data_IF_223125374257
#
_entry.id   IF_223125374257
#
_cell.length_a   1.000
_cell.length_b   1.000
_cell.length_c   1.000
_cell.angle_alpha   90.00
_cell.angle_beta   90.00
_cell.angle_gamma   90.00
#
_symmetry.space_group_name_H-M   'P 1'
#
loop_
_entity.id
_entity.type
_entity.pdbx_description
1 polymer ?
#
# COMPACT_ATOMS: atom_id res chain seq x y z
N UNK A 1 21.88 -13.12 8.75
CA UNK A 1 20.40 -13.21 8.00
C UNK A 1 19.77 -11.68 8.26
N UNK A 2 19.41 -10.80 7.37
CA UNK A 2 18.18 -9.68 7.91
C UNK A 2 16.89 -10.30 8.13
N UNK A 3 16.73 -10.06 9.20
CA UNK A 3 14.93 -10.62 9.66
C UNK A 3 13.73 -9.95 8.71
N UNK A 4 13.49 -11.10 8.53
CA UNK A 4 12.23 -10.69 7.31
C UNK A 4 11.10 -9.82 8.29
N UNK A 5 11.39 -9.54 9.62
CA UNK A 5 10.62 -8.79 10.23
C UNK A 5 10.82 -7.30 9.82
N UNK A 6 12.43 -7.34 9.82
CA UNK A 6 12.69 -5.65 9.63
C UNK A 6 12.85 -4.90 8.04
N UNK A 7 12.07 -6.36 7.45
CA UNK A 7 11.85 -5.70 5.84
C UNK A 7 10.29 -5.09 5.51
N UNK A 8 10.49 -3.88 5.31
CA UNK A 8 8.72 -3.14 4.99
C UNK A 8 8.50 -3.36 3.89
N UNK A 9 7.82 -5.06 3.81
CA UNK A 9 7.29 -5.89 2.71
C UNK A 9 5.79 -5.37 2.69
N UNK A 10 5.60 -5.13 1.30
CA UNK A 10 4.32 -4.73 1.04
C UNK A 10 3.72 -6.19 0.49
N UNK A 11 2.65 -6.76 1.30
CA UNK A 11 1.99 -7.74 1.06
C UNK A 11 1.02 -7.41 0.50
N UNK A 12 0.24 -8.09 -0.59
CA UNK A 12 -0.94 -8.10 -1.69
C UNK A 12 -1.58 -9.18 -0.55
N UNK A 13 -3.36 -8.31 -0.34
CA UNK A 13 -4.26 -8.78 0.74
C UNK A 13 -4.89 -9.53 -0.54
N UNK A 14 -6.15 -8.94 -1.12
CA UNK A 14 -7.08 -9.54 -1.93
C UNK A 14 -7.38 -7.59 -2.86
N UNK A 15 -8.04 -8.27 -3.83
CA UNK A 15 -8.97 -7.40 -4.77
C UNK A 15 -10.67 -7.22 -3.88
N UNK A 16 -11.13 -5.89 -3.70
CA UNK A 16 -12.01 -5.80 -3.35
C UNK A 16 -12.72 -4.89 -4.11
N UNK A 17 -14.31 -4.99 -4.30
CA UNK A 17 -15.36 -4.18 -4.88
C UNK A 17 -16.08 -3.59 -3.98
N UNK A 18 -16.49 -2.06 -3.72
CA UNK A 18 -17.62 -1.60 -3.47
C UNK A 18 -18.11 -0.50 -4.41
N UNK A 19 -19.43 -0.78 -4.44
CA UNK A 19 -20.46 -0.04 -5.54
C UNK A 19 -19.49 -0.07 -6.79
N UNK A 20 -19.35 0.83 -7.39
CA UNK A 20 -18.65 1.25 -8.73
C UNK A 20 -17.41 1.19 -8.73
N UNK A 21 -16.16 1.17 -7.37
CA UNK A 21 -14.69 1.53 -7.40
C UNK A 21 -14.50 -0.26 -6.46
N UNK A 22 -13.01 -0.53 -7.63
CA UNK A 22 -12.66 -2.05 -7.36
C UNK A 22 -11.26 -1.55 -7.32
N UNK A 23 -10.58 -2.03 -5.87
CA UNK A 23 -9.42 -1.91 -5.18
C UNK A 23 -8.54 -2.91 -5.30
N UNK A 24 -7.41 -2.76 -5.32
CA UNK A 24 -5.89 -3.82 -4.81
C UNK A 24 -5.40 -2.82 -3.89
N UNK A 25 -5.77 -3.91 -2.33
CA UNK A 25 -5.25 -4.08 -1.43
C UNK A 25 -3.97 -4.63 -0.43
N UNK A 26 -3.22 -3.65 -0.22
CA UNK A 26 -1.98 -4.29 0.48
C UNK A 26 -1.58 -4.06 1.94
N UNK A 27 -0.96 -4.21 2.64
CA UNK A 27 -0.44 -4.27 4.17
C UNK A 27 0.91 -4.31 4.03
N UNK A 28 1.45 -3.20 4.68
CA UNK A 28 2.89 -2.61 4.90
C UNK A 28 2.67 -2.94 6.77
N UNK A 29 4.01 -3.53 7.21
CA UNK A 29 4.21 -3.40 8.52
C UNK A 29 6.17 -3.68 8.60
N UNK A 30 6.22 -2.97 8.97
CA UNK A 30 8.04 -2.66 9.58
C UNK A 30 8.27 -2.52 10.94
N UNK A 31 9.51 -2.59 11.16
CA UNK A 31 10.07 -2.47 12.16
C UNK A 31 11.04 -1.35 11.78
N UNK A 32 11.64 0.02 12.72
CA UNK A 32 12.28 0.70 12.33
C UNK A 32 12.27 1.91 13.62
N UNK A 33 13.64 1.73 14.55
CA UNK A 33 14.85 2.41 15.67
C UNK A 33 13.35 2.03 16.71
N UNK A 34 12.98 0.95 17.44
CA UNK A 34 11.91 0.01 17.84
C UNK A 34 10.42 0.68 17.36
N UNK A 35 10.09 1.14 16.58
CA UNK A 35 9.13 1.73 16.26
C UNK A 35 8.49 0.82 15.49
N UNK A 36 7.09 0.16 16.04
CA UNK A 36 6.23 -0.48 14.95
C UNK A 36 5.07 0.25 14.00
N UNK A 37 5.41 -0.06 13.04
CA UNK A 37 4.17 1.06 12.03
C UNK A 37 3.62 -0.30 11.66
N UNK A 38 2.18 -0.07 11.03
CA UNK A 38 1.80 -0.71 10.02
C UNK A 38 0.90 0.08 8.92
N UNK A 39 0.51 0.32 7.81
CA UNK A 39 0.19 1.12 6.44
C UNK A 39 -1.11 -0.30 6.29
N UNK A 40 -1.97 0.32 5.45
CA UNK A 40 -2.68 -0.27 4.46
C UNK A 40 -3.12 0.43 3.26
N UNK A 41 -2.36 -0.19 2.35
CA UNK A 41 -2.38 1.08 1.02
C UNK A 41 -3.84 -0.45 0.06
N UNK A 42 -4.48 0.82 -0.44
CA UNK A 42 -5.98 0.93 -1.08
C UNK A 42 -6.01 1.36 -2.45
N UNK A 43 -5.17 0.99 -3.71
CA UNK A 43 -5.35 1.26 -4.90
C UNK A 43 -6.75 0.78 -5.53
N UNK A 44 -7.44 2.42 -6.59
CA UNK A 44 -8.53 1.88 -7.45
C UNK A 44 -7.37 1.65 -8.59
N UNK A 45 -8.04 0.33 -8.74
CA UNK A 45 -8.25 0.00 -10.26
C UNK A 45 -7.36 1.04 -11.35
N UNK A 46 -9.13 1.55 -11.55
CA UNK A 46 -9.06 2.99 -12.83
C UNK A 46 -7.51 4.20 -12.43
N UNK A 47 -7.53 4.59 -11.24
CA UNK A 47 -6.74 5.37 -11.20
C UNK A 47 -5.18 5.08 -11.39
N UNK A 48 -4.76 3.44 -11.97
CA UNK A 48 -3.57 2.56 -12.00
C UNK A 48 -3.92 2.29 -13.55
N UNK A 49 -5.33 3.19 -14.23
CA UNK A 49 -5.57 2.71 -15.87
C UNK A 49 -6.03 1.24 -16.32
N UNK A 50 -5.84 -0.03 -15.29
CA UNK A 50 -6.63 -1.31 -14.90
C UNK A 50 -7.73 -1.11 -15.18
N UNK A 51 -7.97 -2.64 -16.03
CA UNK A 51 -9.54 -2.98 -16.23
C UNK A 51 -9.65 -4.17 -15.41
N UNK A 52 -10.47 -4.66 -14.74
CA UNK A 52 -11.04 -5.63 -13.71
C UNK A 52 -10.59 -7.14 -14.60
N UNK A 53 -10.77 -7.25 -15.36
CA UNK A 53 -10.66 -8.42 -16.31
C UNK A 53 -8.95 -8.27 -17.06
N UNK A 54 -8.45 -7.78 -16.46
CA UNK A 54 -6.87 -7.96 -16.34
C UNK A 54 -6.25 -9.33 -15.34
N UNK A 55 -5.18 -9.61 -15.82
CA UNK A 55 -4.56 -10.70 -15.32
C UNK A 55 -4.10 -10.52 -13.86
N UNK A 56 -4.26 -11.37 -12.83
CA UNK A 56 -4.23 -10.58 -11.68
C UNK A 56 -2.85 -10.45 -11.06
N UNK A 57 -1.71 -10.69 -11.77
CA UNK A 57 0.01 -10.15 -11.66
C UNK A 57 -0.11 -8.77 -12.06
N UNK A 58 -0.72 -8.72 -12.95
CA UNK A 58 -0.96 -6.71 -13.69
C UNK A 58 -1.32 -6.39 -12.67
N UNK A 59 -2.63 -6.39 -12.43
CA UNK A 59 -2.98 -5.96 -11.42
C UNK A 59 -2.71 -5.45 -9.81
N UNK A 60 -1.38 -6.42 -9.44
CA UNK A 60 -0.83 -6.45 -8.63
C UNK A 60 0.14 -5.71 -8.82
N UNK A 61 1.54 -5.80 -9.76
CA UNK A 61 2.38 -4.83 -9.92
C UNK A 61 2.14 -3.49 -10.49
N UNK A 62 1.24 -2.91 -11.23
CA UNK A 62 0.53 -1.95 -11.36
C UNK A 62 0.27 -1.41 -10.30
N UNK A 63 -0.76 -1.52 -9.18
CA UNK A 63 -0.84 -0.91 -8.22
C UNK A 63 0.06 -0.97 -6.99
N UNK A 64 1.01 -1.87 -7.23
CA UNK A 64 1.97 -2.01 -6.12
C UNK A 64 2.81 -0.83 -6.32
N UNK A 65 3.26 -0.74 -7.90
CA UNK A 65 4.25 0.82 -8.06
C UNK A 65 3.57 1.88 -7.76
N UNK A 66 2.26 2.10 -8.48
CA UNK A 66 1.66 3.15 -8.01
C UNK A 66 1.89 3.33 -6.49
N UNK A 67 0.95 2.46 -5.89
CA UNK A 67 0.90 2.75 -4.35
C UNK A 67 2.63 3.15 -3.26
N UNK A 68 3.08 2.44 -4.14
CA UNK A 68 4.94 2.88 -3.33
C UNK A 68 4.58 4.23 -3.83
N UNK A 69 5.00 4.83 -4.84
CA UNK A 69 5.11 5.85 -4.73
C UNK A 69 4.32 7.37 -4.44
N UNK A 70 3.38 7.15 -4.27
CA UNK A 70 2.50 7.84 -3.79
C UNK A 70 2.62 7.86 -2.23
N UNK A 71 2.78 6.51 -1.75
CA UNK A 71 2.89 6.74 -0.18
C UNK A 71 4.15 7.27 0.46
N UNK A 72 5.45 7.15 -0.76
CA UNK A 72 6.52 7.68 -0.08
C UNK A 72 6.58 9.07 -0.23
N UNK A 73 5.86 9.97 -1.23
CA UNK A 73 5.70 11.39 -0.72
C UNK A 73 4.38 11.99 0.13
N UNK A 74 3.73 10.85 0.90
CA UNK A 74 3.23 11.23 1.93
C UNK A 74 3.63 12.13 3.13
N UNK A 75 3.27 12.83 3.35
CA UNK A 75 3.90 13.83 4.81
C UNK A 75 2.57 13.52 6.01
N UNK A 76 3.11 12.75 6.74
CA UNK A 76 2.48 12.09 7.84
C UNK A 76 3.11 12.94 8.88
N UNK A 77 1.62 13.64 9.80
CA UNK A 77 1.47 14.35 10.78
C UNK A 77 0.76 13.46 12.14
N UNK A 78 1.32 13.90 12.76
CA UNK A 78 0.30 13.45 14.29
C UNK A 78 -0.38 14.53 14.97
N UNK A 79 -1.77 13.30 15.35
CA UNK A 79 -2.83 14.31 15.27
C UNK A 79 -2.16 14.87 16.99
N UNK A 80 -2.32 16.47 16.73
CA UNK A 80 -2.33 17.27 18.17
C UNK A 80 -0.99 17.40 18.52
N UNK A 81 -0.03 16.92 17.56
CA UNK A 81 1.15 17.74 17.54
C UNK A 81 1.27 18.40 16.42
N UNK A 82 1.61 20.16 16.64
CA UNK A 82 2.35 21.00 15.03
C UNK A 82 3.33 20.88 15.46
N UNK A 83 3.96 19.97 14.09
CA UNK A 83 4.84 20.42 13.15
C UNK A 83 5.95 20.07 13.74
N UNK A 84 6.69 18.91 14.65
CA UNK A 84 8.22 18.87 14.86
C UNK A 84 9.24 18.39 13.71
#
# INVERSE_FOLDING_TARGET
MKDLAENNLIRFKNISKKKETMTANFKVKGLRNGVNFSASISVDLSAAELHPGDVLEKIIEECARLGVNEFKKAEFQFEGLTSI
#
